data_IF_621796545824
#
_entry.id   IF_621796545824
#
_cell.length_a   1.000
_cell.length_b   1.000
_cell.length_c   1.000
_cell.angle_alpha   90.00
_cell.angle_beta   90.00
_cell.angle_gamma   90.00
#
_symmetry.space_group_name_H-M   'P 1'
#
loop_
_entity.id
_entity.type
_entity.pdbx_description
1 polymer ?
#
# COMPACT_ATOMS: atom_id res chain seq x y z
N UNK A 1 -16.74 -23.72 7.58
CA UNK A 1 -16.50 -23.16 9.08
C UNK A 1 -15.95 -21.48 8.71
N UNK A 2 -15.63 -21.16 10.06
CA UNK A 2 -15.28 -19.75 9.84
C UNK A 2 -13.66 -19.39 10.35
N UNK A 3 -13.34 -18.74 9.51
CA UNK A 3 -11.53 -18.21 9.24
C UNK A 3 -11.88 -16.74 9.28
N UNK A 4 -10.54 -16.14 10.47
CA UNK A 4 -10.45 -15.06 11.05
C UNK A 4 -9.33 -14.38 10.33
N UNK A 5 -9.41 -13.44 9.55
CA UNK A 5 -7.47 -13.54 9.52
C UNK A 5 -7.18 -11.80 9.53
N UNK A 6 -6.23 -11.50 10.53
CA UNK A 6 -5.85 -10.19 10.49
C UNK A 6 -4.49 -10.03 9.41
N UNK A 7 -4.30 -8.63 9.51
CA UNK A 7 -3.43 -7.77 8.60
C UNK A 7 -3.28 -8.23 7.06
N UNK A 8 -3.14 -6.94 6.80
CA UNK A 8 -3.38 -6.88 5.52
C UNK A 8 -2.90 -7.60 4.19
N UNK A 9 -1.56 -8.04 4.62
CA UNK A 9 -0.53 -8.83 3.58
C UNK A 9 -1.52 -10.33 3.57
N UNK A 10 -1.60 -11.05 5.09
CA UNK A 10 -2.11 -12.45 5.28
C UNK A 10 -3.68 -12.51 4.31
N UNK A 11 -4.20 -11.26 5.02
CA UNK A 11 -5.83 -11.18 4.09
C UNK A 11 -5.38 -11.55 2.10
N UNK A 12 -4.12 -10.69 1.91
CA UNK A 12 -4.08 -10.67 0.25
C UNK A 12 -3.85 -12.27 -0.07
N UNK A 13 -2.89 -12.91 0.88
CA UNK A 13 -2.48 -14.52 0.48
C UNK A 13 -3.62 -15.24 0.49
N UNK A 14 -4.85 -15.05 1.91
CA UNK A 14 -5.82 -15.61 2.12
C UNK A 14 -6.92 -15.57 0.88
N UNK A 15 -7.20 -14.59 0.58
CA UNK A 15 -7.51 -14.16 -0.96
C UNK A 15 -7.51 -14.56 -1.93
N UNK A 16 -6.08 -15.08 -2.13
CA UNK A 16 -5.06 -15.22 -3.34
C UNK A 16 -5.61 -17.21 -3.16
N UNK A 17 -5.33 -17.74 -2.33
CA UNK A 17 -5.36 -19.26 -1.68
C UNK A 17 -6.85 -19.47 -2.50
N UNK A 18 -7.71 -18.97 -1.60
CA UNK A 18 -9.32 -18.77 -1.77
C UNK A 18 -9.34 -18.60 -3.51
N UNK A 19 -8.92 -17.66 -4.09
CA UNK A 19 -9.23 -17.63 -5.43
C UNK A 19 -8.73 -19.04 -6.64
N UNK A 20 -7.63 -19.35 -5.61
CA UNK A 20 -6.73 -20.81 -6.35
C UNK A 20 -7.50 -22.11 -6.19
N UNK A 21 -8.49 -21.95 -5.35
CA UNK A 21 -9.70 -22.86 -5.01
C UNK A 21 -9.01 -23.98 -3.60
N UNK A 22 -8.08 -23.20 -3.05
CA UNK A 22 -7.13 -24.18 -2.24
C UNK A 22 -7.81 -23.91 -0.42
N UNK A 23 -8.75 -23.09 -0.65
CA UNK A 23 -9.86 -23.16 0.83
C UNK A 23 -11.13 -23.53 0.29
N UNK A 24 -11.77 -24.58 0.03
CA UNK A 24 -12.98 -25.25 -0.22
C UNK A 24 -13.70 -25.55 0.88
N UNK A 25 -13.46 -25.59 2.34
CA UNK A 25 -14.32 -25.48 2.88
C UNK A 25 -14.46 -24.25 4.05
N UNK A 26 -14.46 -23.21 3.96
CA UNK A 26 -14.49 -22.00 4.15
C UNK A 26 -16.44 -21.35 4.17
N UNK A 27 -16.90 -21.12 5.24
CA UNK A 27 -18.17 -20.23 4.63
C UNK A 27 -18.29 -19.38 5.41
N UNK A 28 -17.67 -18.98 6.38
CA UNK A 28 -17.20 -17.23 6.44
C UNK A 28 -16.01 -16.90 6.77
N UNK A 29 -15.32 -15.83 6.03
CA UNK A 29 -14.37 -15.28 6.01
C UNK A 29 -14.59 -13.65 6.90
N UNK A 30 -14.02 -13.97 7.84
CA UNK A 30 -13.74 -12.31 8.44
C UNK A 30 -12.16 -11.87 8.43
N UNK A 31 -11.98 -10.74 7.73
CA UNK A 31 -10.75 -10.09 7.60
C UNK A 31 -10.85 -8.59 7.65
N UNK A 32 -9.84 -8.74 8.99
CA UNK A 32 -9.31 -7.27 9.54
C UNK A 32 -7.87 -6.54 8.92
N UNK A 33 -7.85 -5.66 8.83
CA UNK A 33 -7.00 -4.51 7.88
C UNK A 33 -5.74 -4.80 8.81
N UNK A 34 -5.72 -4.58 10.08
CA UNK A 34 -5.11 -4.59 10.97
C UNK A 34 -4.55 -5.39 11.94
N UNK A 35 -3.64 -5.92 12.21
CA UNK A 35 -3.36 -6.53 13.29
C UNK A 35 -3.97 -6.36 14.20
N UNK A 36 -4.57 -7.49 14.49
CA UNK A 36 -5.48 -7.85 16.14
C UNK A 36 -7.07 -7.08 15.79
N UNK A 37 -7.22 -6.73 14.32
CA UNK A 37 -8.49 -6.15 14.05
C UNK A 37 -8.16 -4.52 14.22
N UNK A 38 -9.31 -3.41 14.30
CA UNK A 38 -9.00 -2.14 14.78
C UNK A 38 -8.62 -1.48 16.07
N UNK A 39 -8.09 -2.50 16.94
CA UNK A 39 -7.80 -2.42 17.96
C UNK A 39 -5.55 -2.00 18.02
N UNK A 40 -5.47 -3.10 17.31
CA UNK A 40 -3.57 -2.55 16.52
C UNK A 40 -3.67 -1.48 15.24
N UNK A 41 -4.62 -0.56 15.43
CA UNK A 41 -4.32 0.62 14.04
C UNK A 41 -3.76 1.46 14.62
N UNK A 42 -2.81 1.77 13.25
CA UNK A 42 -1.54 2.55 13.15
C UNK A 42 -1.81 3.59 14.51
N UNK A 43 -2.86 4.48 14.53
CA UNK A 43 -3.18 5.38 15.69
C UNK A 43 -3.37 5.41 17.20
N UNK A 44 -3.15 3.93 16.99
CA UNK A 44 -3.09 3.11 18.57
C UNK A 44 -1.75 3.22 19.22
N UNK A 45 -1.99 3.67 20.56
CA UNK A 45 -0.33 3.56 21.34
C UNK A 45 -0.47 3.02 22.11
N UNK A 46 -0.82 1.66 22.75
CA UNK A 46 -1.35 1.07 23.26
C UNK A 46 -0.51 -0.60 22.31
N UNK A 47 0.00 -1.46 22.86
CA UNK A 47 0.54 -2.86 21.81
C UNK A 47 -0.64 -3.40 21.68
N UNK A 48 -0.99 -3.86 20.46
CA UNK A 48 -2.18 -4.35 20.36
C UNK A 48 -2.63 -5.94 20.29
N UNK A 49 -1.72 -6.57 20.86
CA UNK A 49 -1.55 -7.76 21.43
C UNK A 49 -2.27 -7.55 22.94
N UNK A 50 -1.66 -6.30 24.08
CA UNK A 50 -2.02 -6.18 25.25
C UNK A 50 -3.35 -5.40 25.09
N UNK A 51 -3.44 -4.47 24.71
CA UNK A 51 -4.99 -4.02 24.39
C UNK A 51 -5.75 -4.64 23.49
N UNK A 52 -5.86 -5.93 23.24
CA UNK A 52 -6.83 -6.65 22.47
C UNK A 52 -6.59 -7.91 24.19
N UNK A 53 -6.18 -8.02 24.71
CA UNK A 53 -6.54 -8.73 26.34
C UNK A 53 -6.99 -8.74 27.27
N UNK A 54 -6.73 -7.15 27.33
CA UNK A 54 -7.58 -6.08 28.22
C UNK A 54 -8.81 -6.38 27.33
N UNK A 55 -9.11 -5.89 26.38
CA UNK A 55 -10.64 -5.70 26.09
C UNK A 55 -11.31 -7.27 25.85
N UNK A 56 -10.77 -8.15 25.86
CA UNK A 56 -11.00 -9.75 25.78
C UNK A 56 -11.81 -9.59 27.70
N UNK A 57 -11.04 -9.28 28.47
CA UNK A 57 -11.09 -9.45 29.49
C UNK A 57 -12.25 -8.01 30.08
N UNK A 58 -12.66 -7.24 29.55
CA UNK A 58 -13.86 -6.50 29.57
C UNK A 58 -14.87 -6.83 29.20
N UNK A 59 -14.55 -7.65 28.34
CA UNK A 59 -15.93 -8.28 27.20
C UNK A 59 -16.79 -9.33 28.15
N UNK A 60 -15.99 -10.37 29.20
CA UNK A 60 -16.06 -11.28 29.95
C UNK A 60 -17.29 -10.57 31.12
N UNK A 61 -17.03 -9.06 31.33
CA UNK A 61 -17.95 -8.72 32.39
C UNK A 61 -18.61 -7.31 31.94
N UNK A 62 -19.02 -7.37 30.50
CA UNK A 62 -19.96 -6.64 30.12
C UNK A 62 -21.61 -7.45 30.13
N UNK A 63 -22.26 -6.65 29.90
CA UNK A 63 -23.64 -7.32 29.78
C UNK A 63 -23.99 -7.84 28.60
N UNK A 64 -24.36 -8.65 28.03
CA UNK A 64 -24.82 -9.40 26.78
C UNK A 64 -25.35 -8.42 26.00
N UNK A 65 -24.58 -8.45 24.64
CA UNK A 65 -25.48 -7.20 24.06
C UNK A 65 -26.54 -7.56 23.39
N UNK A 66 -27.40 -6.42 23.13
CA UNK A 66 -28.93 -6.42 22.76
C UNK A 66 -28.76 -6.09 21.71
N UNK A 67 -27.64 -5.67 20.56
CA UNK A 67 -27.82 -5.93 20.00
C UNK A 67 -28.58 -6.95 18.52
N UNK A 68 -29.74 -7.43 18.58
CA UNK A 68 -30.32 -7.73 17.49
C UNK A 68 -30.52 -7.24 15.96
N UNK A 69 -29.82 -8.12 15.48
CA UNK A 69 -30.41 -8.18 14.00
C UNK A 69 -31.61 -8.04 14.32
N UNK A 70 -32.42 -6.91 13.09
CA UNK A 70 -34.17 -7.16 13.25
C UNK A 70 -34.56 -8.28 13.06
N UNK A 71 -35.62 -8.95 13.40
CA UNK A 71 -36.13 -10.35 13.15
C UNK A 71 -36.96 -9.87 11.57
N UNK A 72 -36.43 -8.82 11.03
CA UNK A 72 -36.84 -8.22 9.55
C UNK A 72 -36.73 -9.53 8.83
N UNK A 73 -37.55 -9.91 8.23
CA UNK A 73 -37.53 -11.53 7.50
C UNK A 73 -36.65 -11.23 5.92
N UNK A 74 -36.51 -10.00 5.47
CA UNK A 74 -35.43 -9.79 4.19
C UNK A 74 -34.39 -8.67 4.92
N UNK A 75 -33.21 -9.32 5.01
CA UNK A 75 -32.02 -8.01 4.85
C UNK A 75 -32.21 -6.92 4.25
N UNK A 76 -31.93 -5.92 4.51
CA UNK A 76 -31.80 -4.81 4.26
C UNK A 76 -31.32 -4.93 2.53
N UNK A 77 -31.40 -4.07 1.77
CA UNK A 77 -31.49 -4.74 0.14
C UNK A 77 -29.91 -3.88 -0.12
N UNK A 78 -29.45 -3.64 0.38
CA UNK A 78 -27.65 -3.20 0.36
C UNK A 78 -26.87 -4.15 0.83
N UNK A 79 -27.31 -5.17 1.66
CA UNK A 79 -26.57 -6.48 2.21
C UNK A 79 -26.64 -7.36 1.22
N UNK A 80 -27.15 -7.52 0.27
CA UNK A 80 -26.95 -8.86 -1.11
C UNK A 80 -27.08 -7.75 -1.80
N UNK A 81 -26.00 -7.77 -2.77
CA UNK A 81 -25.97 -7.13 -3.87
C UNK A 81 -26.16 -8.54 -5.22
N UNK A 82 -27.12 -9.00 -5.48
CA UNK A 82 -27.39 -9.82 -6.50
C UNK A 82 -27.27 -10.23 -7.61
N UNK A 83 -25.97 -9.24 -7.81
CA UNK A 83 -24.89 -9.07 -8.98
C UNK A 83 -23.91 -10.01 -8.90
N UNK A 84 -24.12 -10.73 -10.52
CA UNK A 84 -23.04 -11.52 -10.83
C UNK A 84 -21.79 -10.77 -10.31
N UNK A 85 -20.74 -11.56 -10.05
CA UNK A 85 -19.25 -11.23 -9.57
C UNK A 85 -18.71 -11.10 -11.25
N UNK A 86 -18.54 -9.95 -11.70
CA UNK A 86 -17.80 -9.87 -12.48
C UNK A 86 -16.22 -9.68 -12.53
N UNK A 87 -15.40 -10.61 -13.35
CA UNK A 87 -14.03 -10.28 -12.96
C UNK A 87 -13.31 -8.80 -13.60
N UNK A 88 -12.72 -8.73 -12.39
CA UNK A 88 -12.17 -7.41 -12.91
C UNK A 88 -10.77 -7.15 -13.19
N UNK A 89 -10.31 -6.81 -14.15
CA UNK A 89 -8.89 -6.66 -14.70
C UNK A 89 -8.31 -5.82 -13.77
N UNK A 90 -7.43 -6.43 -12.57
CA UNK A 90 -6.92 -5.69 -11.28
C UNK A 90 -5.41 -5.01 -12.57
N UNK A 91 -4.81 -6.36 -13.29
CA UNK A 91 -3.23 -6.38 -13.60
C UNK A 91 -3.18 -5.85 -15.22
N UNK A 92 -4.46 -5.61 -15.95
CA UNK A 92 -4.29 -5.28 -17.12
C UNK A 92 -3.69 -3.71 -18.09
N UNK A 93 -2.62 -3.50 -18.03
CA UNK A 93 -2.12 -1.84 -18.49
C UNK A 93 -2.90 -1.84 -20.01
N UNK A 94 -3.45 -2.32 -20.82
CA UNK A 94 -4.21 -2.19 -21.86
C UNK A 94 -4.94 -3.49 -22.40
N UNK A 95 -5.76 -3.31 -23.28
CA UNK A 95 -6.26 -4.55 -24.02
C UNK A 95 -5.36 -5.22 -25.06
N UNK A 96 -4.56 -4.03 -25.65
CA UNK A 96 -3.88 -4.52 -26.82
C UNK A 96 -2.33 -4.71 -26.22
N UNK A 97 -1.67 -5.53 -26.63
CA UNK A 97 -0.81 -6.35 -25.76
C UNK A 97 0.52 -5.36 -26.66
N UNK A 98 0.59 -5.01 -27.84
CA UNK A 98 1.75 -4.20 -27.91
C UNK A 98 1.49 -2.60 -27.37
N UNK A 99 0.51 -2.13 -26.81
CA UNK A 99 0.11 -1.15 -26.40
C UNK A 99 0.56 -1.32 -24.97
N UNK A 100 0.18 -2.48 -23.87
CA UNK A 100 0.56 -2.75 -23.10
C UNK A 100 1.83 -2.70 -22.85
N UNK A 101 2.96 -3.63 -23.59
CA UNK A 101 4.24 -3.34 -23.77
C UNK A 101 4.84 -2.48 -23.56
N UNK A 102 4.34 -1.69 -24.61
CA UNK A 102 5.03 0.05 -24.78
C UNK A 102 4.88 0.98 -23.26
N UNK A 103 3.73 0.60 -22.27
CA UNK A 103 3.34 1.16 -21.40
C UNK A 103 4.19 0.78 -20.17
N UNK A 104 4.19 -0.94 -20.39
CA UNK A 104 5.34 -1.30 -19.17
C UNK A 104 6.75 -0.98 -19.52
N UNK A 105 7.19 -0.67 -20.68
CA UNK A 105 8.23 -0.23 -21.32
C UNK A 105 8.91 1.26 -20.67
N UNK A 106 7.51 2.30 -20.26
CA UNK A 106 7.63 3.56 -19.88
C UNK A 106 7.81 3.67 -18.54
N UNK A 107 6.92 2.86 -18.03
CA UNK A 107 7.07 2.26 -16.63
C UNK A 107 8.35 2.22 -15.59
N UNK A 108 9.10 1.20 -16.28
CA UNK A 108 10.34 0.88 -16.08
C UNK A 108 11.46 2.19 -16.06
N UNK A 109 11.52 3.01 -17.26
CA UNK A 109 12.02 4.28 -17.56
C UNK A 109 11.85 5.28 -16.66
N UNK A 110 10.48 5.21 -16.18
CA UNK A 110 9.76 5.95 -15.04
C UNK A 110 10.51 5.95 -13.60
N UNK A 111 10.41 4.88 -13.44
CA UNK A 111 10.89 4.37 -12.39
C UNK A 111 12.38 4.58 -11.73
N UNK A 112 12.77 4.40 -12.95
CA UNK A 112 14.90 4.57 -12.92
C UNK A 112 14.58 6.23 -12.93
N UNK A 113 13.92 7.28 -13.02
CA UNK A 113 14.13 8.56 -12.68
C UNK A 113 13.50 9.35 -11.43
N UNK A 114 12.66 8.13 -10.88
CA UNK A 114 12.15 8.33 -9.13
C UNK A 114 13.03 8.05 -8.50
N UNK A 115 13.09 8.43 -7.09
CA UNK A 115 13.70 8.67 -5.60
C UNK A 115 13.82 6.99 -5.30
N UNK A 116 12.95 5.90 -5.80
CA UNK A 116 13.05 5.02 -5.46
C UNK A 116 12.66 4.84 -3.86
N UNK A 117 12.16 5.75 -3.08
CA UNK A 117 12.18 5.93 -1.64
C UNK A 117 11.05 5.42 -1.06
N UNK A 118 9.87 5.00 -1.96
CA UNK A 118 8.56 4.32 -1.59
C UNK A 118 8.02 4.88 0.20
N UNK A 119 8.25 6.45 -0.27
CA UNK A 119 7.35 6.66 1.14
C UNK A 119 6.23 7.82 1.20
N UNK A 120 5.46 7.18 0.03
CA UNK A 120 3.97 7.45 0.38
C UNK A 120 3.24 8.67 -0.29
N UNK A 121 4.23 9.71 -0.01
CA UNK A 121 4.09 11.33 0.16
C UNK A 121 3.57 11.48 -1.24
N UNK A 122 3.22 10.86 -2.41
CA UNK A 122 2.27 11.28 -3.10
C UNK A 122 0.76 10.19 -3.36
N UNK A 123 0.43 9.61 -2.45
CA UNK A 123 -0.41 8.97 -2.25
C UNK A 123 -0.19 7.20 -2.86
N UNK A 124 0.69 6.83 -3.76
CA UNK A 124 0.93 5.66 -4.29
C UNK A 124 2.08 5.08 -3.23
N UNK A 125 1.62 3.93 -2.77
CA UNK A 125 2.35 3.16 -2.12
C UNK A 125 4.00 2.78 -2.17
N UNK A 126 4.06 2.72 -3.73
CA UNK A 126 5.69 2.80 -3.89
C UNK A 126 5.72 3.76 -5.27
N UNK A 127 7.28 3.76 -5.39
CA UNK A 127 7.93 4.72 -6.79
C UNK A 127 6.64 4.34 -7.79
N UNK A 128 7.16 2.87 -8.10
CA UNK A 128 6.32 1.49 -9.40
C UNK A 128 5.63 2.37 -9.41
N UNK A 129 4.38 2.05 -8.47
CA UNK A 129 2.83 1.84 -8.49
C UNK A 129 2.61 4.17 -8.83
N UNK A 130 3.52 4.96 -8.41
CA UNK A 130 3.25 6.09 -9.09
C UNK A 130 3.47 6.15 -10.73
N UNK A 131 5.08 5.70 -10.89
CA UNK A 131 4.80 5.21 -12.43
C UNK A 131 3.66 4.64 -12.96
N UNK A 132 3.11 3.92 -13.06
CA UNK A 132 2.13 3.30 -13.10
C UNK A 132 0.77 4.09 -13.53
N UNK A 133 0.32 4.93 -12.51
CA UNK A 133 -0.04 5.63 -11.92
C UNK A 133 -0.16 7.07 -13.12
N UNK A 134 0.99 7.51 -13.38
CA UNK A 134 1.18 8.55 -14.43
C UNK A 134 1.24 8.14 -15.90
N UNK A 135 1.73 6.91 -16.37
CA UNK A 135 1.61 6.05 -17.64
C UNK A 135 0.04 6.05 -18.14
N UNK A 136 -0.57 5.63 -16.57
CA UNK A 136 -2.03 5.47 -16.99
C UNK A 136 -3.26 6.82 -16.66
N UNK A 137 -1.97 7.96 -16.98
CA UNK A 137 -2.62 9.40 -16.98
C UNK A 137 -3.90 9.87 -15.35
N UNK A 138 -3.63 9.07 -14.74
CA UNK A 138 -3.81 9.29 -13.12
C UNK A 138 -3.19 10.00 -12.21
N UNK A 139 -2.01 10.15 -12.56
CA UNK A 139 -0.91 11.11 -11.60
C UNK A 139 0.38 11.81 -12.55
N UNK A 140 0.86 12.57 -11.95
CA UNK A 140 1.67 13.67 -12.83
C UNK A 140 3.06 13.57 -12.14
N UNK A 141 4.25 13.76 -12.87
CA UNK A 141 5.39 13.49 -12.23
C UNK A 141 5.75 14.62 -10.79
N UNK A 142 5.06 15.60 -11.62
CA UNK A 142 5.21 16.67 -9.98
C UNK A 142 4.61 16.40 -8.28
N UNK A 143 3.52 15.07 -8.56
CA UNK A 143 2.70 14.62 -7.47
C UNK A 143 3.81 14.33 -6.67
N UNK A 144 5.18 13.80 -7.32
CA UNK A 144 6.18 13.41 -6.74
C UNK A 144 6.83 14.13 -5.84
N UNK A 145 6.93 14.79 -4.70
CA UNK A 145 7.91 15.78 -3.86
C UNK A 145 8.83 16.57 -4.39
N UNK A 146 9.84 15.26 -4.56
CA UNK A 146 11.13 15.20 -5.17
C UNK A 146 11.36 15.88 -6.51
N UNK A 147 10.31 15.37 -7.31
CA UNK A 147 10.54 15.66 -8.92
C UNK A 147 10.04 17.13 -8.62
N UNK A 148 9.00 17.11 -8.08
CA UNK A 148 8.55 18.96 -7.95
C UNK A 148 9.62 20.31 -7.33
N UNK A 149 10.56 19.97 -6.75
CA UNK A 149 11.46 20.15 -5.91
C UNK A 149 12.50 20.61 -7.00
N UNK A 150 13.03 19.16 -7.54
CA UNK A 150 14.05 19.40 -8.51
C UNK A 150 13.52 20.15 -9.97
N UNK A 151 12.28 20.23 -10.08
CA UNK A 151 11.96 20.89 -11.13
C UNK A 151 11.61 22.84 -10.98
N UNK A 152 11.58 22.97 -9.41
CA UNK A 152 11.41 24.09 -9.26
C UNK A 152 12.70 24.70 -8.81
N UNK A 153 13.84 23.94 -8.64
CA UNK A 153 15.16 24.53 -8.19
C UNK A 153 15.55 24.75 -10.01
N UNK A 154 15.87 23.96 -10.65
CA UNK A 154 15.92 24.28 -12.30
C UNK A 154 15.60 25.34 -12.29
N UNK A 155 14.33 25.60 -12.52
CA UNK A 155 13.51 26.89 -12.46
C UNK A 155 14.38 28.40 -12.06
N UNK A 156 14.59 27.99 -11.05
CA UNK A 156 15.34 29.38 -9.68
C UNK A 156 16.97 28.92 -9.88
N UNK A 157 17.18 28.65 -10.90
CA UNK A 157 18.75 28.33 -10.98
C UNK A 157 19.93 28.00 -9.57
N UNK A 158 18.71 27.32 -8.77
CA UNK A 158 19.91 27.23 -7.27
C UNK A 158 20.02 25.81 -6.93
N UNK A 159 21.33 25.01 -7.11
CA UNK A 159 21.72 24.39 -5.94
C UNK A 159 21.37 22.77 -7.05
N UNK A 160 22.36 21.70 -6.27
CA UNK A 160 22.03 20.15 -6.84
C UNK A 160 20.69 19.75 -5.93
N UNK A 161 20.12 18.70 -7.14
CA UNK A 161 18.77 18.04 -6.77
C UNK A 161 18.85 17.03 -5.35
N UNK A 162 20.07 16.91 -5.00
CA UNK A 162 19.75 15.72 -4.49
C UNK A 162 20.16 15.74 -3.03
N UNK A 163 20.44 17.07 -2.58
CA UNK A 163 20.28 17.65 -1.54
C UNK A 163 19.75 17.73 -0.48
N UNK A 164 17.98 17.55 -0.94
CA UNK A 164 16.71 17.27 -0.49
C UNK A 164 16.74 16.30 -0.28
N UNK A 165 17.20 14.60 -0.61
CA UNK A 165 17.18 13.36 0.06
C UNK A 165 17.31 12.71 1.32
N UNK A 166 17.04 12.22 2.08
CA UNK A 166 17.31 11.42 3.25
C UNK A 166 18.25 10.99 3.13
N UNK A 167 19.17 11.06 3.90
CA UNK A 167 20.24 9.98 4.06
C UNK A 167 19.47 8.64 4.73
N UNK A 168 20.41 7.59 3.84
CA UNK A 168 21.52 7.47 3.31
C UNK A 168 21.23 7.66 1.49
N UNK A 169 20.51 8.43 0.78
CA UNK A 169 19.75 7.92 -0.37
C UNK A 169 20.26 9.23 -0.86
N UNK A 170 20.71 10.40 -0.24
CA UNK A 170 21.79 11.31 -1.46
C UNK A 170 22.43 10.99 -1.94
N UNK A 171 22.90 11.17 -2.95
CA UNK A 171 24.25 10.51 -3.71
C UNK A 171 25.48 11.03 -3.10
N UNK A 172 26.10 10.62 -2.75
CA UNK A 172 27.61 11.61 -2.40
C UNK A 172 28.16 11.74 -3.33
N UNK A 173 28.58 13.11 -3.57
CA UNK A 173 28.98 13.51 -4.37
C UNK A 173 30.62 12.44 -4.94
N UNK A 174 31.10 12.54 -6.35
CA UNK A 174 32.12 11.39 -6.34
C UNK A 174 33.47 12.21 -5.85
N UNK A 175 33.57 13.29 -5.36
CA UNK A 175 34.51 14.21 -4.79
C UNK A 175 34.73 13.62 -3.61
N UNK A 176 33.35 13.25 -2.79
CA UNK A 176 33.70 12.85 -1.20
C UNK A 176 34.16 11.45 -0.99
N UNK A 177 33.42 10.73 -1.92
CA UNK A 177 33.97 9.17 -1.77
C UNK A 177 35.45 9.15 -2.03
N UNK A 178 36.51 9.92 -3.39
CA UNK A 178 37.63 10.12 -3.73
C UNK A 178 37.67 10.74 -2.18
N UNK A 179 37.71 11.52 -1.58
CA UNK A 179 38.38 12.38 -0.69
C UNK A 179 38.20 11.29 0.79
N UNK A 180 37.20 10.56 1.19
CA UNK A 180 37.62 9.62 1.74
C UNK A 180 38.40 8.01 1.26
N UNK A 181 38.62 7.99 0.23
CA UNK A 181 39.58 7.03 -0.34
C UNK A 181 40.77 7.54 0.19
N UNK A 182 40.73 8.62 -0.64
CA UNK A 182 42.29 9.30 0.21
C UNK A 182 42.72 8.99 1.19
N UNK A 183 42.07 9.36 2.27
CA UNK A 183 42.09 9.38 3.82
C UNK A 183 42.18 8.00 4.26
N UNK A 184 41.88 7.27 3.15
CA UNK A 184 41.76 5.65 3.90
C UNK A 184 42.58 4.57 3.43
N UNK A 185 43.68 5.43 2.78
CA UNK A 185 45.09 4.76 1.85
C UNK A 185 46.05 5.34 2.92
N UNK A 186 47.06 4.15 3.53
CA UNK A 186 48.10 4.37 4.74
C UNK A 186 49.50 5.60 4.17
#
# INVERSE_FOLDING_TARGET
QHLAVDGIDNIIEVLEDLEDGQLPQVDFLELNACNQGCVGGCLTVENPYVAQTRIKQLIQHMPISMNKVSTDPEPPSYMFDDKPLEASPVNVLDDDIEVAMQKYAQIEQLVETLPGLDCGSCGAPTCRALAEDIVQGLASEDDCIFRMRERMQYLMGMGDADEYLPLPFRRRDEEAEKAEQERSEP
#
